data_IF_587408604343
#
_entry.id   IF_587408604343
#
_cell.length_a   1.000
_cell.length_b   1.000
_cell.length_c   1.000
_cell.angle_alpha   90.00
_cell.angle_beta   90.00
_cell.angle_gamma   90.00
#
_symmetry.space_group_name_H-M   'P 1'
#
loop_
_entity.id
_entity.type
_entity.pdbx_description
1 polymer ?
#
# COMPACT_ATOMS: atom_id res chain seq x y z
N UNK A 1 -9.85 -11.08 -18.76
CA UNK A 1 -9.49 -9.86 -18.44
C UNK A 1 -8.42 -9.90 -17.83
N UNK A 2 -7.78 -8.64 -17.70
CA UNK A 2 -6.60 -8.26 -17.15
C UNK A 2 -6.48 -8.67 -16.08
N UNK A 3 -5.98 -9.15 -15.13
CA UNK A 3 -5.65 -9.71 -13.72
C UNK A 3 -4.82 -8.15 -12.92
N UNK A 4 -3.68 -8.29 -14.37
CA UNK A 4 -2.79 -6.92 -13.54
C UNK A 4 -3.48 -5.78 -13.72
N UNK A 5 -4.18 -5.38 -14.03
CA UNK A 5 -4.32 -4.05 -14.15
C UNK A 5 -5.03 -3.12 -12.43
N UNK A 6 -4.24 -2.39 -12.49
CA UNK A 6 -4.47 -1.77 -11.35
C UNK A 6 -5.45 -0.99 -11.36
N UNK A 7 -6.64 -0.92 -10.62
CA UNK A 7 -8.27 -0.32 -10.81
C UNK A 7 -8.17 0.41 -9.04
N UNK A 8 -8.78 1.71 -8.96
CA UNK A 8 -9.03 2.38 -7.87
C UNK A 8 -10.55 1.99 -7.68
N UNK A 9 -10.81 1.76 -6.26
CA UNK A 9 -11.98 1.79 -6.20
C UNK A 9 -12.59 2.85 -5.17
N UNK A 10 -13.63 2.42 -4.08
CA UNK A 10 -14.11 4.03 -4.09
C UNK A 10 -13.74 3.59 -2.23
N UNK A 11 -13.32 3.26 -1.29
CA UNK A 11 -12.87 3.48 -0.46
C UNK A 11 -10.97 3.38 -0.21
N UNK A 12 -10.99 3.55 0.67
CA UNK A 12 -9.34 4.45 0.84
C UNK A 12 -9.12 3.94 2.43
N UNK A 13 -8.20 3.29 2.90
CA UNK A 13 -8.15 2.97 4.31
C UNK A 13 -6.47 3.38 5.12
N UNK A 14 -5.95 4.06 5.60
CA UNK A 14 -4.69 4.48 6.48
C UNK A 14 -4.58 3.84 7.60
N UNK A 15 -3.52 2.95 7.85
CA UNK A 15 -2.77 2.05 8.83
C UNK A 15 -1.85 2.51 9.33
N UNK A 16 -1.29 3.08 10.74
CA UNK A 16 0.25 3.17 11.12
C UNK A 16 0.39 1.57 11.72
N UNK A 17 1.45 1.40 11.36
CA UNK A 17 1.81 0.03 11.97
C UNK A 17 2.99 0.48 12.80
N UNK A 18 3.81 1.58 13.14
CA UNK A 18 4.51 1.88 14.06
C UNK A 18 5.74 2.12 13.81
N UNK A 19 6.45 1.50 12.84
CA UNK A 19 7.93 1.52 12.10
C UNK A 19 8.03 1.64 10.93
N UNK A 20 9.10 2.18 10.21
CA UNK A 20 9.25 1.85 8.83
C UNK A 20 9.43 0.33 8.72
N UNK A 21 10.53 -0.69 9.33
CA UNK A 21 10.72 -2.06 9.15
C UNK A 21 9.38 -2.53 8.67
N UNK A 22 8.50 -2.00 9.63
CA UNK A 22 7.24 -2.85 9.64
C UNK A 22 6.31 -2.61 8.09
N UNK A 23 6.68 -0.83 7.88
CA UNK A 23 6.29 -0.56 6.60
C UNK A 23 6.56 -1.61 5.57
N UNK A 24 7.70 -2.09 5.32
CA UNK A 24 8.93 -2.26 4.33
C UNK A 24 7.94 -3.82 4.38
N UNK A 25 7.80 -4.48 5.43
CA UNK A 25 7.80 -5.76 5.61
C UNK A 25 6.15 -6.02 5.15
N UNK A 26 5.30 -4.71 5.75
CA UNK A 26 3.87 -5.40 4.92
C UNK A 26 3.83 -5.41 3.94
N UNK A 27 4.68 -3.92 3.37
CA UNK A 27 4.34 -3.80 2.12
C UNK A 27 5.14 -5.17 0.78
N UNK A 28 6.09 -5.59 1.54
CA UNK A 28 6.56 -6.63 0.74
C UNK A 28 5.77 -7.85 0.73
N UNK A 29 5.13 -8.20 1.48
CA UNK A 29 3.72 -9.38 2.12
C UNK A 29 3.09 -9.11 1.18
N UNK A 30 2.54 -8.07 0.98
CA UNK A 30 1.09 -7.64 0.47
C UNK A 30 1.21 -7.86 -1.23
N UNK A 31 2.55 -7.70 -1.30
CA UNK A 31 3.55 -7.50 -3.18
C UNK A 31 3.35 -8.85 -3.38
N UNK A 32 3.87 -9.43 -2.32
CA UNK A 32 4.07 -11.27 -2.54
C UNK A 32 2.61 -11.94 -2.49
N UNK A 33 1.73 -11.63 -2.03
CA UNK A 33 0.64 -11.68 -2.37
C UNK A 33 -0.60 -11.46 -3.11
N UNK A 34 -0.10 -10.60 -4.30
CA UNK A 34 -0.48 -10.07 -5.32
C UNK A 34 -1.23 -8.76 -5.38
N UNK A 35 -1.14 -8.41 -4.33
CA UNK A 35 -1.94 -6.79 -4.39
C UNK A 35 -0.93 -6.10 -4.82
N UNK A 36 -1.44 -5.11 -5.54
CA UNK A 36 -1.08 -3.80 -6.30
C UNK A 36 -0.47 -2.74 -5.32
N UNK A 37 0.71 -2.48 -5.76
CA UNK A 37 1.47 -1.97 -4.74
C UNK A 37 1.78 -0.33 -5.53
N UNK A 38 0.87 0.75 -6.01
CA UNK A 38 0.83 1.92 -6.12
C UNK A 38 2.03 2.80 -5.99
N UNK A 39 2.76 2.86 -5.11
CA UNK A 39 3.62 3.63 -4.28
C UNK A 39 4.42 3.33 -3.07
N UNK A 40 5.48 3.50 -3.42
CA UNK A 40 6.17 3.69 -2.38
C UNK A 40 7.04 1.75 -2.17
N UNK A 41 7.36 1.48 -0.93
CA UNK A 41 7.38 2.73 0.37
C UNK A 41 8.06 3.96 0.35
N UNK A 42 7.94 4.89 0.44
CA UNK A 42 8.93 6.59 0.69
C UNK A 42 8.63 6.77 1.57
N UNK A 43 9.19 8.00 1.52
CA UNK A 43 8.86 9.56 2.69
C UNK A 43 8.23 10.14 1.53
N UNK A 44 6.79 10.73 2.69
CA UNK A 44 5.69 11.83 1.72
C UNK A 44 6.53 12.94 2.19
N UNK A 45 5.84 14.00 1.52
CA UNK A 45 5.68 15.55 1.73
C UNK A 45 5.86 16.08 3.08
N UNK A 46 4.93 14.76 3.72
CA UNK A 46 5.14 15.44 5.20
C UNK A 46 5.82 15.00 6.26
N UNK A 47 7.27 13.86 5.58
CA UNK A 47 8.00 13.35 6.34
C UNK A 47 7.29 12.17 6.75
N UNK A 48 6.40 11.62 6.60
CA UNK A 48 5.87 9.93 6.85
C UNK A 48 6.68 8.79 5.49
N UNK A 49 6.64 8.09 6.22
CA UNK A 49 7.54 6.88 5.43
C UNK A 49 6.46 5.90 5.14
N UNK A 50 5.62 5.81 4.24
CA UNK A 50 4.50 5.23 3.71
C UNK A 50 4.47 4.27 2.69
N UNK A 51 3.63 3.03 1.99
CA UNK A 51 2.93 2.71 0.91
C UNK A 51 1.82 3.30 0.81
N UNK A 52 1.36 2.93 -0.64
CA UNK A 52 0.11 2.59 -1.44
C UNK A 52 0.15 1.57 -1.93
N UNK A 53 -0.75 0.49 -1.48
CA UNK A 53 -1.86 -0.91 -2.32
C UNK A 53 -3.02 -1.02 -2.34
N UNK A 54 -3.02 -1.41 -3.24
CA UNK A 54 -4.62 -1.78 -3.67
C UNK A 54 -4.75 -3.03 -3.17
N UNK A 55 -5.96 -3.21 -2.61
CA UNK A 55 -6.60 -4.47 -2.43
C UNK A 55 -7.58 -5.32 -3.76
N UNK A 56 -8.09 -6.11 -3.70
CA UNK A 56 -8.65 -6.89 -4.52
C UNK A 56 -9.79 -6.17 -5.67
N UNK A 57 -10.19 -5.33 -5.15
CA UNK A 57 -11.33 -4.64 -4.91
C UNK A 57 -11.03 -3.31 -5.76
N UNK A 58 -9.57 -3.09 -5.92
CA UNK A 58 -9.26 -1.71 -5.86
C UNK A 58 -9.04 -0.25 -4.96
N UNK A 59 -9.93 -0.98 -3.73
CA UNK A 59 -9.32 0.16 -2.57
C UNK A 59 -8.68 0.11 -1.94
N UNK A 60 -8.02 1.42 -1.83
CA UNK A 60 -6.73 1.92 -1.12
C UNK A 60 -6.13 1.21 -0.16
N UNK A 61 -4.98 1.19 0.30
CA UNK A 61 -4.83 0.70 1.68
C UNK A 61 -3.30 1.49 1.55
N UNK A 62 -3.28 2.71 2.58
CA UNK A 62 -1.89 2.95 3.27
C UNK A 62 -1.19 2.69 4.13
N UNK A 63 -0.19 2.50 4.39
CA UNK A 63 0.68 1.94 5.27
C UNK A 63 1.71 2.64 5.70
N UNK A 64 1.40 3.47 6.99
CA UNK A 64 2.29 4.64 7.81
C UNK A 64 3.07 3.83 8.75
N UNK A 65 4.32 4.21 9.33
CA UNK A 65 4.80 3.92 10.60
C UNK A 65 4.15 4.68 11.38
#
# INVERSE_FOLDING_TARGET
ENENVCRFGYAHFAFSVGSKEKVDALSERLKADGYCVVSGPRVTGDGYYESCVLDDEGNQIEITE
#
